data_IF_667001685737
#
_entry.id   IF_667001685737
#
_cell.length_a   1.000
_cell.length_b   1.000
_cell.length_c   1.000
_cell.angle_alpha   90.00
_cell.angle_beta   90.00
_cell.angle_gamma   90.00
#
_symmetry.space_group_name_H-M   'P 1'
#
loop_
_entity.id
_entity.type
_entity.pdbx_description
1 polymer ?
#
# COMPACT_ATOMS: atom_id res chain seq x y z
N UNK A 1 16.39 -13.46 7.89
CA UNK A 1 15.49 -13.00 7.14
C UNK A 1 14.76 -14.29 5.70
N UNK A 2 13.76 -14.49 6.16
CA UNK A 2 13.02 -15.44 5.18
C UNK A 2 12.05 -14.34 4.25
N UNK A 3 12.06 -14.65 2.76
CA UNK A 3 11.06 -14.25 2.08
C UNK A 3 9.75 -14.93 2.26
N UNK A 4 8.41 -14.63 2.43
CA UNK A 4 7.35 -15.50 2.24
C UNK A 4 6.60 -15.71 1.07
N UNK A 5 7.13 -14.59 0.11
CA UNK A 5 6.44 -15.05 -1.29
C UNK A 5 5.15 -13.64 -1.18
N UNK A 6 4.33 -13.97 -0.35
CA UNK A 6 3.01 -12.99 0.09
C UNK A 6 2.77 -12.73 1.48
N UNK A 7 2.03 -11.41 1.39
CA UNK A 7 2.02 -10.74 3.16
C UNK A 7 1.03 -11.99 3.61
N UNK A 8 -0.27 -12.64 2.88
CA UNK A 8 -0.78 -13.84 3.52
C UNK A 8 0.12 -14.83 4.07
N UNK A 9 1.36 -15.23 3.38
CA UNK A 9 1.89 -16.41 4.13
C UNK A 9 2.95 -15.93 4.93
N UNK A 10 3.17 -14.51 4.78
CA UNK A 10 3.96 -13.92 6.17
C UNK A 10 3.30 -14.28 7.88
N UNK A 11 1.69 -13.79 7.34
CA UNK A 11 1.24 -13.93 8.66
C UNK A 11 1.05 -15.62 8.94
N UNK A 12 1.03 -16.33 8.11
CA UNK A 12 0.73 -17.56 8.34
C UNK A 12 2.02 -18.20 8.91
N UNK A 13 3.28 -17.32 8.21
CA UNK A 13 4.35 -18.29 8.89
C UNK A 13 4.57 -18.26 10.56
N UNK A 14 4.11 -16.97 10.63
CA UNK A 14 4.58 -16.34 11.78
C UNK A 14 3.67 -17.34 12.85
N UNK A 15 2.29 -17.26 12.43
CA UNK A 15 0.87 -18.13 13.19
C UNK A 15 1.34 -19.96 13.62
N UNK A 16 2.43 -20.33 12.48
CA UNK A 16 2.90 -21.21 12.66
C UNK A 16 4.14 -21.54 13.72
N UNK A 17 4.75 -20.36 14.09
CA UNK A 17 6.08 -20.13 14.75
C UNK A 17 7.17 -20.26 14.12
N UNK A 18 7.27 -20.41 12.60
CA UNK A 18 8.49 -20.59 11.55
C UNK A 18 9.42 -19.30 11.57
N UNK A 19 8.38 -18.10 12.26
CA UNK A 19 9.09 -17.26 12.35
C UNK A 19 8.66 -16.17 13.52
N UNK A 20 9.60 -15.22 13.73
CA UNK A 20 8.93 -14.71 14.81
C UNK A 20 8.39 -13.36 14.94
N UNK A 21 8.68 -12.55 13.71
CA UNK A 21 8.08 -11.25 13.30
C UNK A 21 7.98 -11.40 11.82
N UNK A 22 6.83 -10.90 11.60
CA UNK A 22 6.14 -10.67 10.04
C UNK A 22 5.82 -9.27 9.37
N UNK A 23 6.51 -8.98 8.86
CA UNK A 23 6.15 -6.92 8.16
C UNK A 23 5.25 -7.91 7.12
N UNK A 24 3.94 -6.41 7.56
CA UNK A 24 2.88 -6.49 6.72
C UNK A 24 2.48 -5.00 6.19
N UNK A 25 1.24 -4.75 5.60
CA UNK A 25 0.47 -3.53 5.07
C UNK A 25 -0.24 -3.33 5.82
N UNK A 26 -0.49 -2.20 6.25
CA UNK A 26 -1.49 -1.44 7.17
C UNK A 26 -1.58 -0.56 6.86
N UNK A 27 -2.56 -0.01 6.73
CA UNK A 27 -3.45 1.71 6.44
C UNK A 27 -4.18 2.13 8.02
N UNK A 28 -4.95 1.47 8.19
CA UNK A 28 -5.60 1.69 9.16
C UNK A 28 -6.27 0.98 10.27
N UNK A 29 -6.86 0.76 11.19
CA UNK A 29 -7.06 -0.17 12.52
C UNK A 29 -8.49 -1.05 11.96
N UNK A 30 -9.16 -0.46 10.70
CA UNK A 30 -9.95 -1.78 10.41
C UNK A 30 -9.14 -2.27 8.64
N UNK A 31 -8.32 -1.37 8.72
CA UNK A 31 -8.02 -1.80 6.99
C UNK A 31 -6.02 -2.48 6.93
N UNK A 32 -6.32 -3.33 7.20
CA UNK A 32 -4.47 -3.71 7.13
C UNK A 32 -4.63 -5.45 6.57
N UNK A 33 -3.58 -5.92 6.06
CA UNK A 33 -3.60 -7.40 5.48
C UNK A 33 -4.25 -8.57 6.84
N UNK A 34 -3.88 -8.24 7.78
CA UNK A 34 -4.33 -8.89 8.92
C UNK A 34 -5.85 -9.09 9.56
N UNK A 35 -6.38 -7.53 8.92
CA UNK A 35 -7.98 -7.65 9.23
C UNK A 35 -8.44 -8.03 7.98
N UNK A 36 -7.96 -7.80 6.94
CA UNK A 36 -8.34 -8.77 5.74
C UNK A 36 -8.33 -10.62 5.75
N UNK A 37 -7.55 -10.53 6.12
CA UNK A 37 -7.52 -12.05 6.93
C UNK A 37 -8.40 -12.88 7.73
N UNK A 38 -8.71 -11.63 8.39
CA UNK A 38 -9.18 -11.68 9.82
C UNK A 38 -10.78 -12.31 9.19
N UNK A 39 -11.21 -11.53 8.27
CA UNK A 39 -12.45 -11.48 7.31
C UNK A 39 -12.87 -12.18 6.50
N UNK A 40 -11.79 -12.83 6.24
CA UNK A 40 -11.67 -14.48 5.32
C UNK A 40 -11.80 -15.36 6.15
N UNK A 41 -11.87 -15.64 7.83
CA UNK A 41 -11.51 -16.52 8.72
C UNK A 41 -9.96 -17.18 8.02
N UNK A 42 -8.88 -16.75 7.91
CA UNK A 42 -7.59 -17.36 7.73
C UNK A 42 -6.33 -17.16 8.67
N UNK A 43 -7.22 -16.19 9.89
CA UNK A 43 -6.35 -15.76 11.06
C UNK A 43 -7.09 -15.21 11.69
N UNK A 44 -6.77 -15.25 13.29
CA UNK A 44 -7.89 -14.40 14.27
C UNK A 44 -6.85 -13.12 14.42
N UNK A 45 -7.04 -11.78 14.40
CA UNK A 45 -6.56 -10.37 14.81
C UNK A 45 -5.88 -10.47 16.06
N UNK A 46 -6.76 -10.84 17.39
CA UNK A 46 -6.01 -10.82 18.44
C UNK A 46 -5.15 -11.93 18.59
N UNK A 47 -4.59 -12.51 18.18
CA UNK A 47 -3.43 -13.57 18.31
C UNK A 47 -2.39 -13.07 18.07
N UNK A 48 -2.57 -11.62 17.46
CA UNK A 48 -1.04 -11.14 16.82
C UNK A 48 -1.00 -9.52 17.09
N UNK A 49 -0.05 -9.59 17.51
CA UNK A 49 0.39 -8.08 18.34
C UNK A 49 1.01 -6.98 17.20
N UNK A 50 1.12 -6.01 16.67
CA UNK A 50 1.37 -4.61 16.56
C UNK A 50 2.48 -4.47 17.14
N UNK A 51 3.76 -4.32 16.91
CA UNK A 51 5.23 -4.29 17.43
C UNK A 51 5.60 -2.78 17.09
N UNK A 52 5.32 -2.78 15.69
CA UNK A 52 5.86 -1.21 14.98
C UNK A 52 4.85 -0.43 13.72
N UNK A 53 4.88 0.31 13.63
CA UNK A 53 4.44 0.95 12.30
C UNK A 53 4.98 2.06 11.83
N UNK A 54 5.07 1.62 10.64
CA UNK A 54 6.38 2.63 9.43
C UNK A 54 6.03 4.40 9.35
N UNK A 55 6.44 5.17 9.05
CA UNK A 55 5.83 6.57 8.79
C UNK A 55 5.36 6.01 7.65
N UNK A 56 4.07 6.74 6.90
CA UNK A 56 3.08 6.46 6.22
C UNK A 56 3.90 6.88 5.12
N UNK A 57 3.24 5.86 4.28
CA UNK A 57 4.43 5.27 3.01
C UNK A 57 3.17 5.47 1.52
N UNK A 58 3.57 6.49 0.68
CA UNK A 58 2.43 6.88 -0.47
C UNK A 58 2.24 5.76 -1.21
N UNK A 59 0.79 5.70 -1.87
CA UNK A 59 0.30 4.76 -2.32
C UNK A 59 0.85 4.73 -3.79
N UNK A 60 0.87 3.60 -4.53
CA UNK A 60 1.41 3.81 -6.01
C UNK A 60 0.65 4.90 -6.80
N UNK A 61 1.12 5.71 -7.49
CA UNK A 61 0.17 7.15 -8.63
C UNK A 61 -0.22 6.67 -9.47
N UNK A 62 -2.00 6.91 -9.88
CA UNK A 62 -1.62 6.78 -11.03
C UNK A 62 -1.49 8.10 -11.71
N UNK A 63 -0.67 7.46 -13.15
CA UNK A 63 0.33 8.38 -13.83
C UNK A 63 -0.47 8.64 -15.35
N UNK A 64 0.22 9.59 -16.07
CA UNK A 64 0.00 9.91 -17.47
C UNK A 64 1.11 9.86 -18.35
N UNK A 65 1.10 10.12 -19.19
CA UNK A 65 2.47 10.17 -20.17
C UNK A 65 2.39 11.56 -19.94
N UNK A 66 3.34 11.66 -19.77
CA UNK A 66 3.78 13.74 -20.11
C UNK A 66 3.57 14.75 -21.02
N UNK A 67 3.99 13.93 -22.24
CA UNK A 67 3.74 14.06 -23.79
C UNK A 67 2.26 14.12 -24.21
N UNK A 68 1.22 13.90 -23.33
CA UNK A 68 0.08 13.88 -23.62
C UNK A 68 -0.44 15.45 -23.90
N UNK A 69 -1.70 16.28 -24.75
CA UNK A 69 -1.73 17.24 -24.82
C UNK A 69 -2.16 17.59 -23.84
N UNK A 70 -2.49 19.30 -23.62
CA UNK A 70 -2.31 19.96 -22.02
C UNK A 70 -3.92 20.11 -21.26
N UNK A 71 -4.99 20.21 -22.57
CA UNK A 71 -6.28 19.88 -22.27
C UNK A 71 -6.61 18.55 -21.98
N UNK A 72 -6.12 17.71 -22.55
CA UNK A 72 -6.51 15.98 -22.27
C UNK A 72 -5.79 15.45 -20.92
N UNK A 73 -4.76 16.26 -20.06
CA UNK A 73 -3.88 15.79 -19.07
C UNK A 73 -4.85 16.65 -17.82
N UNK A 74 -5.49 17.39 -18.49
CA UNK A 74 -6.60 18.30 -17.20
C UNK A 74 -7.83 17.71 -17.32
N UNK A 75 -8.39 17.05 -18.50
CA UNK A 75 -10.08 16.56 -18.60
C UNK A 75 -9.64 14.94 -17.54
N UNK A 76 -8.46 14.00 -17.90
CA UNK A 76 -8.14 12.73 -17.29
C UNK A 76 -7.97 13.30 -15.84
N UNK A 77 -7.00 14.11 -15.23
CA UNK A 77 -7.19 14.61 -13.86
C UNK A 77 -8.50 15.23 -13.19
N UNK A 78 -9.27 15.70 -13.90
CA UNK A 78 -10.43 16.23 -13.76
C UNK A 78 -11.44 15.21 -13.08
N UNK A 79 -11.68 14.22 -14.31
CA UNK A 79 -11.93 12.91 -14.55
C UNK A 79 -12.11 12.11 -13.19
N UNK A 80 -10.85 11.82 -13.06
CA UNK A 80 -10.35 10.83 -11.75
C UNK A 80 -10.33 11.74 -10.25
N UNK A 81 -10.07 12.75 -10.15
CA UNK A 81 -10.63 13.26 -8.72
C UNK A 81 -11.53 13.55 -8.34
N UNK A 82 -12.98 13.60 -9.74
CA UNK A 82 -14.34 13.72 -9.25
C UNK A 82 -15.06 12.57 -9.74
N UNK A 83 -14.68 11.61 -9.64
CA UNK A 83 -15.39 9.97 -10.12
C UNK A 83 -15.70 9.63 -8.66
N UNK A 84 -15.20 9.73 -7.48
CA UNK A 84 -16.12 9.28 -6.23
C UNK A 84 -17.35 10.30 -5.50
N UNK A 85 -17.18 11.33 -6.42
CA UNK A 85 -18.30 12.03 -6.01
C UNK A 85 -19.73 11.97 -7.51
N UNK A 86 -18.81 11.89 -8.43
CA UNK A 86 -20.04 11.82 -10.06
C UNK A 86 -20.35 10.16 -9.81
N UNK A 87 -20.02 9.20 -9.76
CA UNK A 87 -20.32 8.10 -9.76
C UNK A 87 -19.55 7.35 -8.75
N UNK A 88 -20.39 7.26 -7.48
CA UNK A 88 -20.04 6.81 -6.46
C UNK A 88 -20.13 5.19 -6.72
N UNK A 89 -21.04 4.66 -7.04
CA UNK A 89 -21.07 2.98 -7.40
C UNK A 89 -20.02 2.77 -8.01
N UNK A 90 -19.52 3.20 -9.27
CA UNK A 90 -18.34 3.12 -10.17
C UNK A 90 -17.27 2.86 -9.24
N UNK A 91 -17.04 3.76 -8.37
CA UNK A 91 -15.55 4.45 -7.55
C UNK A 91 -16.10 3.26 -6.33
N UNK A 92 -16.78 2.94 -5.75
CA UNK A 92 -16.86 1.49 -4.89
C UNK A 92 -16.47 0.42 -5.55
N UNK A 93 -17.23 0.38 -6.95
CA UNK A 93 -17.18 -1.05 -7.15
C UNK A 93 -15.81 -1.21 -7.22
N UNK A 94 -14.61 -0.62 -8.01
CA UNK A 94 -13.75 -0.26 -7.85
C UNK A 94 -12.42 -0.65 -6.80
N UNK A 95 -13.09 0.10 -5.55
CA UNK A 95 -12.43 -0.11 -4.39
C UNK A 95 -12.74 -1.02 -3.15
N UNK A 96 -13.94 -1.11 -3.38
CA UNK A 96 -14.38 -1.91 -3.12
C UNK A 96 -15.28 -1.20 -1.64
N UNK A 97 -15.44 -0.12 -2.14
CA UNK A 97 -15.85 0.61 -1.01
C UNK A 97 -15.30 1.08 0.63
N UNK A 98 -13.92 0.82 0.35
CA UNK A 98 -13.22 1.32 1.06
C UNK A 98 -11.84 2.42 1.33
N UNK A 99 -11.84 3.13 -0.23
CA UNK A 99 -11.03 3.86 -0.32
C UNK A 99 -12.08 5.49 -0.62
N UNK A 100 -10.90 6.61 0.06
CA UNK A 100 -11.67 7.42 -0.09
C UNK A 100 -11.41 8.31 -1.09
N UNK A 101 -11.66 9.62 -1.87
CA UNK A 101 -11.69 10.30 -2.55
C UNK A 101 -10.42 10.00 -3.34
N UNK A 102 -9.58 10.00 -4.87
CA UNK A 102 -8.45 10.62 -5.15
C UNK A 102 -7.94 12.05 -4.75
N UNK A 103 -7.07 12.02 -4.59
CA UNK A 103 -5.92 13.68 -3.88
C UNK A 103 -5.11 13.45 -4.87
N UNK A 104 -4.63 14.78 -5.49
CA UNK A 104 -3.82 15.45 -6.42
C UNK A 104 -2.36 15.23 -5.41
N UNK A 105 -0.95 14.46 -5.96
CA UNK A 105 0.22 13.95 -5.35
C UNK A 105 1.13 14.86 -6.56
N UNK A 106 2.10 15.56 -6.24
CA UNK A 106 3.38 15.86 -6.65
C UNK A 106 4.78 14.69 -6.54
N UNK A 107 6.09 15.59 -7.25
CA UNK A 107 6.97 14.18 -6.91
C UNK A 107 7.70 13.86 -5.57
N UNK A 108 7.03 15.34 -4.59
CA UNK A 108 7.92 15.67 -3.28
C UNK A 108 6.96 14.53 -2.16
N UNK A 109 5.81 14.22 -2.61
CA UNK A 109 4.64 13.20 -2.09
C UNK A 109 5.85 11.59 -1.07
N UNK A 110 6.49 11.57 -2.61
CA UNK A 110 7.84 10.60 -3.14
C UNK A 110 8.84 10.43 -2.21
N UNK A 111 9.33 11.36 -1.78
CA UNK A 111 11.46 11.78 -1.22
C UNK A 111 11.30 10.96 -0.35
N UNK A 112 10.06 10.32 0.87
CA UNK A 112 10.83 9.58 1.69
C UNK A 112 10.71 8.22 1.25
N UNK A 113 9.85 7.75 0.22
CA UNK A 113 10.11 6.51 -0.91
C UNK A 113 11.38 6.56 -1.21
N UNK A 114 12.28 7.51 -1.73
CA UNK A 114 13.37 7.71 -2.50
C UNK A 114 14.67 7.64 -2.18
N UNK A 115 14.30 8.08 -0.57
CA UNK A 115 15.12 7.88 0.42
C UNK A 115 15.54 6.35 1.07
N UNK A 116 14.13 5.76 1.37
CA UNK A 116 14.77 4.54 1.76
C UNK A 116 14.87 3.31 0.59
N UNK A 117 14.65 3.62 -0.54
CA UNK A 117 15.32 2.93 -1.67
C UNK A 117 16.95 3.03 -1.74
N UNK A 118 17.06 4.28 -1.16
CA UNK A 118 18.66 4.51 -1.31
C UNK A 118 19.22 3.73 -0.41
N UNK A 119 18.49 3.62 1.11
CA UNK A 119 18.83 3.16 1.96
C UNK A 119 19.30 2.07 2.24
N UNK A 120 17.78 0.82 1.23
CA UNK A 120 17.81 -0.48 1.13
C UNK A 120 18.67 -0.69 0.37
N UNK A 121 19.48 -0.15 -0.71
CA UNK A 121 20.29 -0.26 -2.08
C UNK A 121 21.92 -0.23 -1.41
N UNK A 122 21.87 0.66 -0.60
CA UNK A 122 23.47 0.82 0.23
C UNK A 122 23.34 -0.46 1.34
N UNK A 123 22.25 -0.96 1.79
CA UNK A 123 22.13 -2.03 2.71
C UNK A 123 22.80 -3.51 1.85
N UNK A 124 22.07 -3.71 0.75
CA UNK A 124 22.65 -4.38 -0.12
C UNK A 124 23.54 -4.76 -0.54
N UNK A 125 24.39 -3.76 -1.06
CA UNK A 125 26.08 -3.58 -1.26
C UNK A 125 27.04 -3.92 -0.48
N UNK A 126 26.85 -3.47 0.71
CA UNK A 126 27.25 -3.63 2.47
C UNK A 126 27.13 -5.42 2.09
N UNK A 127 26.56 -6.21 2.17
CA UNK A 127 25.89 -7.67 2.39
C UNK A 127 26.85 -8.29 1.21
N UNK A 128 27.20 -7.87 -0.21
CA UNK A 128 27.88 -7.86 -1.10
C UNK A 128 29.29 -8.05 -1.25
N UNK A 129 30.00 -7.58 -0.27
CA UNK A 129 31.41 -7.16 0.29
C UNK A 129 31.90 -8.32 1.22
#
# INVERSE_FOLDING_TARGET
>A
MVYAGSHENAVIALQQGTVDVAANWWNDEQESNLQRMARKNMAKADDFRIIYKSDQIVNSPMAYLGSLPADLKAAIKKAVLEVATKDKAAFDKIYEGKQGPLVAVDNKAYDPIVELNRFVDDLRKKKSS
#
